data_IF_884525904600
#
_entry.id   IF_884525904600
#
_cell.length_a   1.000
_cell.length_b   1.000
_cell.length_c   1.000
_cell.angle_alpha   90.00
_cell.angle_beta   90.00
_cell.angle_gamma   90.00
#
_symmetry.space_group_name_H-M   'P 1'
#
loop_
_entity.id
_entity.type
_entity.pdbx_description
1 polymer ?
#
# COMPACT_ATOMS: atom_id res chain seq x y z
N UNK A 1 4.40 22.09 2.37
CA UNK A 1 3.09 21.21 2.10
C UNK A 1 3.51 19.58 1.40
N UNK A 2 4.06 18.98 2.08
CA UNK A 2 4.63 17.61 1.85
C UNK A 2 3.61 16.85 1.32
N UNK A 3 3.24 16.40 0.38
CA UNK A 3 2.31 15.19 -0.40
C UNK A 3 2.70 14.08 0.01
N UNK A 4 1.77 13.09 0.22
CA UNK A 4 2.31 11.93 0.34
C UNK A 4 2.27 11.19 -0.48
N UNK A 5 3.31 10.20 0.24
CA UNK A 5 3.96 9.53 -1.39
C UNK A 5 2.73 8.56 -2.24
N UNK A 6 2.59 9.19 -3.50
CA UNK A 6 1.48 8.57 -4.38
C UNK A 6 0.38 9.51 -4.81
N UNK A 7 -0.05 10.79 -3.46
CA UNK A 7 -1.23 11.92 -3.49
C UNK A 7 -0.93 12.49 -4.73
N UNK A 8 -2.30 12.62 -5.54
CA UNK A 8 -2.21 13.10 -6.67
C UNK A 8 -1.51 12.40 -8.42
N UNK A 9 -0.61 11.02 -8.30
CA UNK A 9 -0.15 10.52 -8.82
C UNK A 9 -0.93 9.95 -9.72
N UNK A 10 -0.75 9.18 -10.79
CA UNK A 10 -1.45 8.53 -11.99
C UNK A 10 -1.44 6.84 -11.67
N UNK A 11 -0.71 7.19 -11.05
CA UNK A 11 -0.04 5.24 -10.67
C UNK A 11 -1.21 4.62 -9.48
N UNK A 12 -1.56 3.93 -10.02
CA UNK A 12 -2.34 2.71 -8.98
C UNK A 12 -1.79 1.55 -8.72
N UNK A 13 -2.22 0.79 -7.35
CA UNK A 13 -1.81 -0.30 -7.16
C UNK A 13 -3.36 -0.92 -6.87
N UNK A 14 -2.99 -2.21 -8.13
CA UNK A 14 -4.64 -3.15 -8.30
C UNK A 14 -4.23 -4.12 -7.67
N UNK A 15 -4.90 -4.48 -6.79
CA UNK A 15 -5.27 -5.91 -6.17
C UNK A 15 -6.06 -6.31 -6.38
N UNK A 16 -6.52 -7.35 -6.39
CA UNK A 16 -7.79 -8.73 -6.50
C UNK A 16 -8.46 -8.56 -5.32
N UNK A 17 -9.93 -8.78 -5.32
CA UNK A 17 -10.20 -8.71 -3.79
C UNK A 17 -10.59 -10.01 -3.30
N UNK A 18 -10.36 -10.64 -3.90
CA UNK A 18 -9.61 -12.82 -3.35
C UNK A 18 -8.17 -11.89 -2.60
N UNK A 19 -7.75 -11.06 -2.26
CA UNK A 19 -6.44 -10.50 -1.80
C UNK A 19 -6.47 -9.77 -0.67
N UNK A 20 -7.25 -8.56 -1.13
CA UNK A 20 -7.33 -7.63 0.21
C UNK A 20 -9.10 -7.09 -0.35
N UNK A 21 -9.82 -7.29 0.66
CA UNK A 21 -11.61 -6.56 -0.04
C UNK A 21 -11.57 -4.77 0.08
N UNK A 22 -10.52 -4.78 0.69
CA UNK A 22 -10.55 -2.83 1.27
C UNK A 22 -9.25 -2.70 1.84
N UNK A 23 -9.25 -1.20 1.67
CA UNK A 23 -8.15 -0.68 2.13
C UNK A 23 -7.46 -1.01 3.64
N UNK A 24 -8.86 -1.10 4.34
CA UNK A 24 -8.42 -1.08 6.12
C UNK A 24 -8.19 -2.48 5.72
N UNK A 25 -8.40 -3.98 4.82
CA UNK A 25 -7.43 -4.98 5.29
C UNK A 25 -6.07 -5.19 4.07
N UNK A 26 -5.87 -4.04 3.43
CA UNK A 26 -4.13 -3.72 3.17
C UNK A 26 -3.54 -3.12 4.42
N UNK A 27 -4.26 -1.95 4.73
CA UNK A 27 -3.49 -1.47 6.29
C UNK A 27 -3.21 -2.25 7.10
N UNK A 28 -3.76 -3.40 7.64
CA UNK A 28 -3.83 -4.74 8.33
C UNK A 28 -2.27 -5.36 8.29
N UNK A 29 -2.52 -5.87 6.87
CA UNK A 29 -1.21 -6.51 6.15
C UNK A 29 -0.03 -5.39 5.67
N UNK A 30 -0.17 -4.27 5.86
CA UNK A 30 0.98 -2.72 5.68
C UNK A 30 1.82 -3.15 7.29
N UNK A 31 2.99 -2.80 6.92
CA UNK A 31 3.81 -2.84 8.08
C UNK A 31 5.46 -1.87 7.46
N UNK A 32 6.21 -1.14 8.43
CA UNK A 32 6.95 -0.11 8.43
C UNK A 32 8.01 -1.12 8.33
N UNK A 33 8.97 -0.92 7.47
CA UNK A 33 10.93 -1.66 7.89
C UNK A 33 11.78 -0.48 7.29
N UNK A 34 12.10 0.37 8.40
CA UNK A 34 12.80 1.25 8.59
C UNK A 34 12.09 2.65 7.82
N UNK A 35 12.50 2.71 6.28
CA UNK A 35 11.99 3.58 5.87
C UNK A 35 10.84 3.32 4.92
N UNK A 36 10.66 2.22 4.59
CA UNK A 36 9.67 1.35 3.39
C UNK A 36 8.66 0.63 4.30
N UNK A 37 7.24 0.97 3.59
CA UNK A 37 6.55 -0.08 3.68
C UNK A 37 6.29 -1.27 3.02
N UNK A 38 6.22 -2.91 3.53
CA UNK A 38 6.15 -3.61 2.91
C UNK A 38 4.55 -3.93 3.58
N UNK A 39 3.88 -4.25 2.11
CA UNK A 39 2.75 -5.06 2.25
C UNK A 39 3.04 -6.59 2.01
N UNK A 40 2.28 -7.29 2.95
CA UNK A 40 2.52 -8.82 2.77
C UNK A 40 0.98 -9.08 2.39
N UNK A 41 1.55 -9.84 1.38
CA UNK A 41 0.02 -10.42 0.36
C UNK A 41 -0.29 -11.49 0.54
N UNK A 42 0.93 -12.40 0.57
CA UNK A 42 0.43 -13.88 1.43
C UNK A 42 2.01 -14.48 2.14
N UNK A 43 2.19 -15.59 2.71
CA UNK A 43 2.88 -16.36 3.32
C UNK A 43 4.43 -16.03 2.19
N UNK A 44 3.87 -15.88 0.99
CA UNK A 44 5.20 -16.37 0.01
C UNK A 44 5.97 -14.82 -0.53
N UNK A 45 4.51 -13.84 -0.95
CA UNK A 45 4.32 -12.90 -1.79
C UNK A 45 4.37 -11.65 -0.57
N UNK A 46 4.91 -10.22 -1.51
CA UNK A 46 4.77 -9.05 -0.73
C UNK A 46 5.31 -7.85 -1.84
N UNK A 47 4.68 -6.72 -1.12
CA UNK A 47 5.10 -5.40 -2.21
C UNK A 47 5.62 -4.57 -1.19
N UNK A 48 7.20 -4.04 -1.60
CA UNK A 48 7.92 -3.05 -0.90
C UNK A 48 8.02 -1.81 -1.61
N UNK A 49 7.27 -0.77 -0.98
CA UNK A 49 7.25 0.40 -1.13
C UNK A 49 8.30 1.53 -0.38
N UNK A 50 9.47 1.52 -1.60
CA UNK A 50 10.57 2.26 -1.22
C UNK A 50 10.29 3.48 -0.91
N UNK A 51 10.90 4.41 0.61
CA UNK A 51 11.23 5.28 0.64
C UNK A 51 9.65 5.77 1.22
N UNK A 52 8.57 4.76 1.39
CA UNK A 52 7.41 5.45 1.59
C UNK A 52 6.74 4.27 3.05
N UNK A 53 6.23 5.29 3.95
CA UNK A 53 5.86 5.07 5.64
C UNK A 53 4.10 4.75 5.23
N UNK A 54 3.94 3.57 5.95
CA UNK A 54 2.42 3.71 6.13
C UNK A 54 1.58 4.47 6.17
N UNK A 55 1.89 5.60 6.96
CA UNK A 55 1.37 6.28 7.52
C UNK A 55 1.01 7.27 6.37
N UNK A 56 1.86 7.61 5.11
CA UNK A 56 2.09 8.23 4.14
C UNK A 56 0.91 7.66 3.11
N UNK A 57 0.54 5.97 3.13
CA UNK A 57 -0.10 5.76 2.06
C UNK A 57 -1.60 6.57 2.21
N UNK A 58 -1.82 6.39 0.86
CA UNK A 58 -3.43 6.97 0.66
C UNK A 58 -4.50 5.89 0.02
N UNK A 59 -5.56 6.12 0.71
CA UNK A 59 -6.50 5.12 -0.09
C UNK A 59 -6.99 5.13 -1.97
N UNK A 60 -6.59 6.61 -2.50
CA UNK A 60 -6.28 6.93 -3.88
C UNK A 60 -5.44 6.29 -4.81
N UNK A 61 -4.31 5.76 -3.95
CA UNK A 61 -3.08 4.87 -4.60
C UNK A 61 -3.19 3.61 -4.75
N UNK A 62 -4.66 2.66 -4.30
CA UNK A 62 -5.06 1.55 -4.50
C UNK A 62 -6.59 1.63 -4.79
N UNK A 63 -6.66 0.77 -5.82
CA UNK A 63 -8.01 -0.07 -6.25
C UNK A 63 -8.09 -1.66 -6.12
N UNK A 64 -9.25 -2.13 -5.43
CA UNK A 64 -9.52 -2.96 -5.71
C UNK A 64 -10.43 -3.80 -6.23
N UNK A 65 -10.14 -5.00 -7.54
CA UNK A 65 -10.79 -5.37 -8.41
C UNK A 65 -11.23 -6.66 -8.71
#
# INVERSE_FOLDING_TARGET
MIAPAGAGSDDVIGFGTDLFASFEDLLTAAGNNGSDTVIRVNESNSVTLKGVLVSDLHVDDFQFV
#
